data_IF_320105356411
#
_entry.id   IF_320105356411
#
_cell.length_a   1.000
_cell.length_b   1.000
_cell.length_c   1.000
_cell.angle_alpha   90.00
_cell.angle_beta   90.00
_cell.angle_gamma   90.00
#
_symmetry.space_group_name_H-M   'P 1'
#
loop_
_entity.id
_entity.type
_entity.pdbx_description
1 polymer ?
#
# COMPACT_ATOMS: atom_id res chain seq x y z
N UNK A 1 -3.09 -16.29 1.86
CA UNK A 1 -5.04 -15.38 1.56
C UNK A 1 -4.43 -15.80 -0.02
N UNK A 2 -5.72 -16.00 -0.48
CA UNK A 2 -5.60 -16.34 -1.89
C UNK A 2 -5.62 -14.57 -2.71
N UNK A 3 -4.96 -14.27 -3.59
CA UNK A 3 -5.35 -12.58 -3.99
C UNK A 3 -5.83 -13.15 -5.41
N UNK A 4 -6.07 -13.90 -6.30
CA UNK A 4 -6.72 -14.25 -6.79
C UNK A 4 -8.51 -13.89 -7.14
N UNK A 5 -8.77 -12.63 -8.22
CA UNK A 5 -10.34 -12.28 -7.96
C UNK A 5 -10.40 -11.33 -6.53
N UNK A 6 -9.27 -10.95 -6.31
CA UNK A 6 -9.35 -9.69 -4.89
C UNK A 6 -9.32 -8.73 -4.99
N UNK A 7 -9.67 -7.21 -4.50
CA UNK A 7 -9.28 -5.85 -5.32
C UNK A 7 -8.61 -5.40 -4.51
N UNK A 8 -7.82 -4.95 -4.98
CA UNK A 8 -6.68 -4.08 -4.29
C UNK A 8 -6.65 -2.29 -4.61
N UNK A 9 -6.35 -1.57 -3.72
CA UNK A 9 -6.19 -0.02 -3.84
C UNK A 9 -4.45 -0.30 -3.07
N UNK A 10 -3.95 0.75 -4.14
CA UNK A 10 -1.81 0.89 -4.01
C UNK A 10 -1.78 2.51 -4.38
N UNK A 11 -1.49 3.01 -3.06
CA UNK A 11 -1.25 4.57 -3.16
C UNK A 11 0.36 4.56 -3.66
N UNK A 12 0.20 6.03 -4.51
CA UNK A 12 1.91 5.82 -5.47
C UNK A 12 1.99 4.83 -5.86
N UNK A 13 0.66 4.27 -7.02
CA UNK A 13 0.73 3.27 -7.41
C UNK A 13 1.23 3.68 -9.36
N UNK A 14 2.03 4.29 -9.11
CA UNK A 14 2.72 4.81 -10.72
C UNK A 14 3.65 4.40 -11.10
N UNK A 15 4.30 4.31 -10.06
CA UNK A 15 6.16 4.05 -10.26
C UNK A 15 6.42 3.60 -9.01
N UNK A 16 8.18 3.15 -9.19
CA UNK A 16 8.64 2.98 -8.83
C UNK A 16 8.17 1.44 -7.66
N UNK A 17 7.84 1.48 -6.57
CA UNK A 17 7.64 -0.14 -5.67
C UNK A 17 6.38 0.06 -5.92
N UNK A 18 5.26 1.16 -5.73
CA UNK A 18 3.83 0.67 -6.10
C UNK A 18 3.57 0.27 -7.10
N UNK A 19 4.34 0.86 -8.48
CA UNK A 19 3.63 -0.31 -9.53
C UNK A 19 4.05 -1.77 -9.29
N UNK A 20 5.57 -2.01 -8.76
CA UNK A 20 5.64 -3.14 -8.36
C UNK A 20 4.86 -3.94 -8.05
N UNK A 21 4.38 -3.64 -6.91
CA UNK A 21 2.83 -4.14 -6.07
C UNK A 21 1.88 -4.46 -7.27
N UNK A 22 1.40 -3.59 -7.65
CA UNK A 22 0.33 -3.12 -8.94
C UNK A 22 0.58 -4.17 -9.63
N UNK A 23 1.94 -4.83 -10.27
CA UNK A 23 2.15 -5.96 -10.95
C UNK A 23 2.31 -7.10 -10.67
N UNK A 24 2.49 -7.29 -9.38
CA UNK A 24 2.94 -8.23 -8.69
C UNK A 24 1.46 -9.03 -8.32
N UNK A 25 0.58 -8.13 -8.23
CA UNK A 25 -1.09 -8.36 -7.53
C UNK A 25 -1.97 -8.91 -9.11
N UNK A 26 -1.45 -7.78 -9.82
CA UNK A 26 -2.07 -8.61 -11.59
C UNK A 26 -1.90 -9.61 -11.49
N UNK A 27 -0.57 -10.01 -11.91
CA UNK A 27 0.55 -11.25 -12.16
C UNK A 27 -0.56 -12.40 -11.24
N UNK A 28 -0.95 -12.05 -9.99
CA UNK A 28 -1.91 -13.37 -8.99
C UNK A 28 -3.25 -13.37 -9.92
N UNK A 29 -3.54 -12.85 -10.58
CA UNK A 29 -5.08 -12.11 -10.50
C UNK A 29 -6.02 -11.44 -10.07
N UNK A 30 -5.85 -10.36 -8.85
CA UNK A 30 -6.34 -9.80 -8.30
C UNK A 30 -6.74 -8.52 -9.36
N UNK A 31 -7.83 -7.42 -8.89
CA UNK A 31 -7.86 -6.00 -9.99
C UNK A 31 -7.52 -5.11 -8.93
N UNK A 32 -7.18 -4.39 -9.23
CA UNK A 32 -6.14 -2.86 -8.57
C UNK A 32 -6.58 -1.71 -9.56
N UNK A 33 -6.52 -0.79 -8.33
CA UNK A 33 -6.52 0.56 -8.29
C UNK A 33 -5.66 1.55 -7.83
N UNK A 34 -4.62 1.87 -9.07
CA UNK A 34 -3.74 2.28 -8.93
C UNK A 34 -3.78 3.70 -8.39
N UNK A 35 -3.46 4.74 -7.41
CA UNK A 35 -3.75 6.25 -6.93
C UNK A 35 -2.17 6.35 -7.03
N UNK A 36 -2.35 7.62 -7.42
CA UNK A 36 -0.93 8.16 -8.04
C UNK A 36 -1.48 10.53 -7.94
N UNK A 37 -0.97 11.09 -7.37
CA UNK A 37 -1.24 12.53 -7.78
C UNK A 37 -0.38 12.48 -9.18
N UNK A 38 0.73 12.00 -9.85
CA UNK A 38 0.55 12.28 -11.31
C UNK A 38 -0.09 11.34 -11.87
N UNK A 39 -1.16 12.41 -12.65
CA UNK A 39 -1.65 12.00 -13.93
C UNK A 39 -1.36 11.40 -14.64
N UNK A 40 -0.33 11.88 -15.25
CA UNK A 40 0.79 11.64 -16.74
C UNK A 40 1.16 10.04 -16.30
N UNK A 41 1.75 10.45 -15.31
CA UNK A 41 2.48 9.08 -15.11
C UNK A 41 1.39 8.00 -14.60
N UNK A 42 0.39 8.08 -13.91
CA UNK A 42 -0.80 7.56 -13.19
C UNK A 42 -1.45 6.66 -14.65
N UNK A 43 -1.94 7.28 -15.89
CA UNK A 43 -2.22 6.74 -17.20
C UNK A 43 -1.35 5.75 -17.81
N UNK A 44 -0.14 6.56 -18.29
CA UNK A 44 0.62 5.61 -19.16
C UNK A 44 1.05 4.35 -18.23
N UNK A 45 1.28 3.86 -16.88
CA UNK A 45 1.74 2.96 -16.42
C UNK A 45 0.43 2.58 -16.32
N UNK A 46 -1.05 2.62 -16.21
CA UNK A 46 -2.20 2.05 -16.72
C UNK A 46 -2.16 1.35 -17.81
N UNK A 47 -2.26 2.17 -19.05
CA UNK A 47 -2.20 1.73 -20.22
C UNK A 47 -1.42 0.46 -20.55
N UNK A 48 -0.11 0.79 -19.81
CA UNK A 48 1.12 -0.47 -19.51
C UNK A 48 0.62 -2.02 -18.95
N UNK A 49 0.43 -1.79 -18.05
CA UNK A 49 -0.66 -2.77 -17.59
C UNK A 49 -1.36 -3.56 -17.85
N UNK A 50 -2.35 -2.63 -18.81
CA UNK A 50 -3.52 -3.47 -19.37
C UNK A 50 -3.08 -3.84 -20.11
N UNK A 51 -2.10 -3.30 -21.18
CA UNK A 51 -1.47 -4.28 -22.19
C UNK A 51 -0.65 -5.63 -21.79
N UNK A 52 -0.48 -5.28 -20.65
CA UNK A 52 0.37 -6.64 -19.90
C UNK A 52 -0.61 -7.56 -19.57
N UNK A 53 -1.35 -7.27 -18.96
CA UNK A 53 -2.44 -8.09 -18.04
C UNK A 53 -4.06 -7.72 -18.46
N UNK A 54 -4.20 -8.64 -19.42
CA UNK A 54 -5.51 -8.75 -19.96
C UNK A 54 -6.98 -8.63 -19.15
N UNK A 55 -8.35 -8.25 -19.66
CA UNK A 55 -9.27 -7.96 -18.75
C UNK A 55 -9.28 -7.09 -18.05
N UNK A 56 -9.36 -6.17 -18.11
CA UNK A 56 -9.95 -4.50 -17.70
C UNK A 56 -9.62 -4.66 -15.74
N UNK A 57 -8.37 -4.81 -15.60
CA UNK A 57 -8.30 -5.43 -14.13
C UNK A 57 -7.72 -3.85 -13.27
N UNK A 58 -8.15 -3.18 -14.03
CA UNK A 58 -7.00 -1.73 -13.34
C UNK A 58 -7.83 -0.45 -13.26
N UNK A 59 -7.50 0.27 -12.79
CA UNK A 59 -8.28 1.77 -12.72
C UNK A 59 -7.43 2.22 -12.51
N UNK A 60 -6.93 3.53 -12.73
CA UNK A 60 -6.06 4.81 -12.32
C UNK A 60 -7.12 5.96 -11.41
N UNK A 61 -6.68 6.10 -10.20
CA UNK A 61 -7.45 7.12 -9.76
C UNK A 61 -5.99 8.45 -9.28
N UNK A 62 -6.59 9.82 -9.89
CA UNK A 62 -5.57 10.92 -9.42
C UNK A 62 -6.30 10.59 -8.49
N UNK A 63 -5.26 11.49 -7.08
CA UNK A 63 -5.29 11.55 -5.42
C UNK A 63 -3.86 12.24 -4.84
N UNK A 64 -4.28 13.08 -4.04
CA UNK A 64 -2.93 13.30 -3.62
C UNK A 64 -3.61 13.13 -2.59
N UNK A 65 -2.65 12.11 -1.47
CA UNK A 65 -2.73 11.47 -0.26
C UNK A 65 -2.73 12.20 0.85
N UNK A 66 -2.20 13.51 0.61
CA UNK A 66 -2.34 14.44 1.80
C UNK A 66 -3.73 15.14 1.92
N UNK A 67 -4.65 15.24 0.75
CA UNK A 67 -6.26 15.39 0.98
C UNK A 67 -7.06 14.55 1.19
N UNK A 68 -7.16 14.76 2.30
CA UNK A 68 -8.47 14.02 3.08
C UNK A 68 -9.61 13.39 2.29
N UNK A 69 -10.41 14.44 1.59
CA UNK A 69 -11.27 13.98 0.70
C UNK A 69 -11.01 13.28 -0.35
N UNK A 70 -9.89 13.62 -1.40
CA UNK A 70 -9.24 13.18 -2.30
C UNK A 70 -9.11 11.63 -2.10
N UNK A 71 -8.23 11.07 -0.82
CA UNK A 71 -8.66 9.62 -0.73
C UNK A 71 -9.62 9.18 -0.12
N UNK A 72 -10.46 9.95 0.32
CA UNK A 72 -11.58 9.25 0.90
C UNK A 72 -12.63 8.93 -0.62
N UNK A 73 -13.14 9.69 -1.25
CA UNK A 73 -12.98 9.58 -2.30
C UNK A 73 -12.06 8.44 -3.28
N UNK A 74 -11.85 8.44 -2.83
CA UNK A 74 -10.48 7.72 -4.39
C UNK A 74 -11.34 5.98 -3.54
N UNK A 75 -11.35 5.73 -2.03
CA UNK A 75 -11.87 4.75 -1.54
C UNK A 75 -13.15 4.24 -2.36
N UNK A 76 -14.05 5.39 -2.17
CA UNK A 76 -15.63 4.93 -2.42
C UNK A 76 -15.28 5.06 -4.08
N UNK A 77 -14.51 5.06 -4.67
CA UNK A 77 -14.95 5.03 -6.30
C UNK A 77 -13.97 3.53 -6.30
N UNK A 78 -13.36 3.32 -5.62
CA UNK A 78 -12.94 1.31 -5.71
C UNK A 78 -13.92 0.68 -5.62
N UNK A 79 -14.80 1.19 -4.68
CA UNK A 79 -15.73 0.15 -4.42
C UNK A 79 -16.95 0.37 -5.60
N UNK A 80 -17.24 1.39 -5.83
CA UNK A 80 -18.12 2.15 -7.24
C UNK A 80 -17.92 1.05 -7.99
N UNK A 81 -16.51 1.03 -8.36
CA UNK A 81 -15.55 0.28 -9.28
C UNK A 81 -15.87 -1.29 -10.12
N UNK A 82 -15.46 -1.54 -8.84
CA UNK A 82 -14.58 -3.24 -8.65
C UNK A 82 -15.97 -3.54 -7.78
N UNK A 83 -17.09 -3.07 -7.09
CA UNK A 83 -18.32 -3.75 -6.21
C UNK A 83 -17.31 -4.13 -4.17
N UNK A 84 -16.12 -4.39 -4.32
CA UNK A 84 -15.34 -4.41 -3.37
C UNK A 84 -14.09 -3.83 -3.00
N UNK A 85 -13.36 -4.09 -1.71
CA UNK A 85 -12.01 -3.92 -1.25
C UNK A 85 -11.68 -4.91 -0.66
N UNK A 86 -10.32 -5.36 -0.77
CA UNK A 86 -9.82 -6.66 -0.02
C UNK A 86 -8.28 -6.26 0.65
N UNK A 87 -7.64 -5.27 -0.32
CA UNK A 87 -6.43 -5.32 -0.03
C UNK A 87 -6.31 -3.69 -0.26
N UNK A 88 -5.28 -2.79 0.97
CA UNK A 88 -4.89 -2.06 0.82
C UNK A 88 -3.40 -1.58 1.24
N UNK A 89 -2.96 -1.23 0.10
CA UNK A 89 -1.66 -0.72 0.23
C UNK A 89 -1.08 0.70 0.34
N UNK A 90 -0.80 0.70 1.44
CA UNK A 90 -0.14 2.32 1.71
C UNK A 90 1.32 2.67 1.69
N UNK A 91 1.57 3.09 0.17
CA UNK A 91 2.91 2.94 -0.58
C UNK A 91 3.49 4.34 -0.74
N UNK A 92 2.40 5.07 -0.67
CA UNK A 92 2.87 6.36 -1.28
C UNK A 92 3.98 7.35 -0.03
N UNK A 93 4.72 7.28 -0.55
CA UNK A 93 5.99 8.16 0.25
C UNK A 93 7.36 9.12 -0.60
N UNK A 94 7.79 9.50 0.17
CA UNK A 94 9.10 11.03 -0.28
C UNK A 94 9.76 11.09 1.13
N UNK A 95 11.50 11.10 0.17
CA UNK A 95 11.77 11.61 1.14
C UNK A 95 12.81 12.60 0.69
N UNK A 96 12.58 13.77 1.56
CA UNK A 96 12.63 15.19 1.34
C UNK A 96 12.39 15.83 2.54
N UNK A 97 13.63 16.01 3.15
CA UNK A 97 14.34 16.80 4.59
C UNK A 97 13.75 18.71 4.51
N UNK A 98 13.70 18.91 3.03
CA UNK A 98 13.79 20.33 3.26
C UNK A 98 12.29 21.23 3.09
N UNK A 99 11.65 19.83 2.46
CA UNK A 99 10.06 20.00 3.32
C UNK A 99 9.36 19.00 3.85
N UNK A 100 10.17 19.20 5.03
CA UNK A 100 10.28 18.33 6.13
C UNK A 100 8.30 18.05 6.94
N UNK A 101 7.34 18.80 6.79
CA UNK A 101 6.13 19.13 7.09
C UNK A 101 5.18 17.98 5.69
N UNK A 102 5.77 18.41 4.57
CA UNK A 102 4.64 17.55 3.60
C UNK A 102 5.71 16.21 3.48
N UNK A 103 6.31 15.97 3.89
CA UNK A 103 7.35 14.54 4.60
C UNK A 103 6.27 13.33 5.31
N UNK A 104 6.34 14.54 6.31
CA UNK A 104 4.90 13.73 7.80
C UNK A 104 3.74 13.83 7.08
N UNK A 105 3.14 14.28 6.31
CA UNK A 105 1.89 14.03 5.67
C UNK A 105 1.83 13.17 4.87
N UNK A 106 2.30 13.25 4.01
CA UNK A 106 2.65 11.52 2.52
C UNK A 106 3.09 10.24 3.80
N UNK A 107 4.30 10.30 4.60
CA UNK A 107 4.86 9.49 4.70
C UNK A 107 4.08 8.89 6.26
N UNK A 108 3.51 9.49 6.99
CA UNK A 108 2.76 9.13 8.39
C UNK A 108 1.26 9.43 8.04
N UNK A 109 1.16 10.71 7.83
CA UNK A 109 -0.70 11.24 7.99
C UNK A 109 -1.38 10.70 7.43
N UNK A 110 -0.98 10.19 5.49
CA UNK A 110 -1.63 9.47 4.97
C UNK A 110 -1.79 8.15 5.07
N UNK A 111 -1.00 7.46 5.77
CA UNK A 111 -1.06 5.87 6.10
C UNK A 111 -1.61 5.59 6.97
N UNK A 112 -2.11 6.80 7.72
CA UNK A 112 -2.61 6.22 9.40
C UNK A 112 -4.07 6.79 9.21
N UNK A 113 -4.74 7.68 7.76
CA UNK A 113 -5.89 7.77 7.16
C UNK A 113 -6.18 6.34 6.06
N UNK A 114 -5.08 5.99 5.23
CA UNK A 114 -5.33 4.76 4.56
C UNK A 114 -5.73 3.60 5.59
N UNK A 115 -5.18 4.03 6.69
CA UNK A 115 -5.43 2.31 7.53
C UNK A 115 -6.72 2.80 7.89
N UNK A 116 -7.24 3.86 8.64
CA UNK A 116 -8.45 4.04 8.94
C UNK A 116 -9.37 3.91 7.98
N UNK A 117 -9.39 4.11 6.82
CA UNK A 117 -10.49 3.77 5.62
C UNK A 117 -10.65 2.30 5.23
N UNK A 118 -8.99 2.08 5.13
CA UNK A 118 -9.37 0.47 4.90
C UNK A 118 -9.75 -0.25 5.78
N UNK A 119 -9.76 0.28 7.12
CA UNK A 119 -11.10 -0.53 8.46
C UNK A 119 -11.93 -0.06 8.09
N UNK A 120 -12.56 0.80 7.41
CA UNK A 120 -14.13 1.41 7.35
C UNK A 120 -14.92 0.51 6.45
N UNK A 121 -13.82 0.35 5.10
CA UNK A 121 -14.65 0.21 3.87
C UNK A 121 -14.19 -1.60 3.89
N UNK A 122 -13.17 -2.12 4.14
CA UNK A 122 -12.94 -3.18 4.46
C UNK A 122 -14.23 -4.49 5.66
N UNK A 123 -14.12 -3.09 7.12
CA UNK A 123 -14.61 -4.07 8.07
C UNK A 123 -15.84 -5.09 8.26
N UNK A 124 -15.70 -6.33 8.80
CA UNK A 124 -16.94 -6.79 8.75
C UNK A 124 -18.15 -6.55 9.38
N UNK A 125 -18.37 -5.71 10.26
CA UNK A 125 -19.22 -4.35 11.21
C UNK A 125 -19.80 -3.62 9.96
N UNK A 126 -18.89 -3.07 8.92
CA UNK A 126 -19.73 -2.28 8.18
C UNK A 126 -19.98 -2.75 6.64
N UNK A 127 -20.62 -4.31 6.46
CA UNK A 127 -20.92 -4.94 5.70
C UNK A 127 -19.59 -5.50 4.72
N UNK A 128 -18.51 -4.95 4.44
CA UNK A 128 -17.15 -6.02 4.18
C UNK A 128 -16.80 -7.42 4.63
N UNK A 129 -16.16 -8.18 4.17
CA UNK A 129 -15.42 -9.46 4.30
C UNK A 129 -14.26 -9.47 5.17
N UNK A 130 -13.57 -8.45 5.69
CA UNK A 130 -12.22 -8.51 6.38
C UNK A 130 -11.90 -8.12 4.95
N UNK A 131 -10.14 -7.55 5.35
CA UNK A 131 -9.10 -8.00 4.52
C UNK A 131 -7.74 -7.48 5.15
N UNK A 132 -6.86 -7.14 4.41
CA UNK A 132 -5.43 -6.89 4.87
C UNK A 132 -4.89 -5.86 4.66
N UNK A 133 -3.90 -4.84 5.33
CA UNK A 133 -3.89 -3.63 5.03
C UNK A 133 -1.83 -3.61 5.48
N UNK A 134 -1.45 -3.27 4.12
CA UNK A 134 -0.35 -3.12 4.01
C UNK A 134 0.66 -1.49 4.30
N UNK A 135 1.08 -1.23 5.36
CA UNK A 135 1.98 0.21 5.19
C UNK A 135 3.25 -0.27 5.39
N UNK A 136 3.45 0.47 4.03
CA UNK A 136 5.27 0.63 3.22
C UNK A 136 6.34 1.37 4.53
N UNK A 137 7.30 0.87 5.36
CA UNK A 137 8.29 1.65 6.18
C UNK A 137 9.57 1.58 5.48
N UNK A 138 10.36 1.20 5.95
CA UNK A 138 11.98 1.55 5.63
C UNK A 138 12.78 1.03 6.36
N UNK A 139 13.67 0.35 6.04
CA UNK A 139 14.72 -0.05 7.43
C UNK A 139 15.16 1.44 8.35
N UNK A 140 15.05 2.60 7.89
CA UNK A 140 15.14 3.93 8.39
C UNK A 140 13.66 4.03 9.23
N UNK A 141 13.12 3.35 9.17
CA UNK A 141 12.35 3.00 10.43
C UNK A 141 13.11 1.68 11.23
N UNK A 142 13.83 0.90 11.11
CA UNK A 142 14.14 0.57 12.30
C UNK A 142 15.66 1.05 13.01
N UNK A 143 16.16 1.93 12.03
CA UNK A 143 17.81 2.34 12.44
C UNK A 143 17.80 3.58 12.10
N UNK A 144 18.56 4.25 12.85
CA UNK A 144 19.05 5.52 11.65
C UNK A 144 19.82 6.15 11.05
N UNK A 145 19.21 6.79 9.94
CA UNK A 145 19.69 6.94 8.73
C UNK A 145 20.40 8.35 8.57
N UNK A 146 21.85 8.40 8.33
CA UNK A 146 22.24 9.55 8.20
C UNK A 146 21.60 10.71 7.36
N UNK A 147 21.40 11.87 7.56
CA UNK A 147 21.05 13.13 6.92
C UNK A 147 19.39 12.91 6.16
N UNK A 148 18.57 12.13 6.67
CA UNK A 148 17.54 11.94 7.17
C UNK A 148 16.53 11.67 8.17
N UNK A 149 16.39 13.11 9.28
CA UNK A 149 15.46 12.45 10.54
C UNK A 149 14.14 12.19 10.22
N UNK A 150 13.67 13.21 9.39
CA UNK A 150 12.18 13.26 9.17
C UNK A 150 12.08 12.24 8.84
N UNK A 151 12.35 11.71 7.44
CA UNK A 151 12.15 10.22 6.92
C UNK A 151 12.06 9.31 7.96
N UNK A 152 13.17 9.74 8.83
CA UNK A 152 13.47 8.09 9.58
C UNK A 152 12.17 8.05 10.96
N UNK A 153 12.24 9.67 11.72
CA UNK A 153 10.87 9.63 12.31
C UNK A 153 9.71 8.93 11.95
N UNK A 154 8.96 9.95 10.37
CA UNK A 154 7.51 9.34 9.42
C UNK A 154 8.08 7.82 9.44
N UNK A 155 9.04 6.80 9.01
CA UNK A 155 8.84 5.68 9.31
C UNK A 155 9.02 4.44 10.85
N UNK A 156 9.71 4.98 11.62
CA UNK A 156 9.62 4.38 12.77
C UNK A 156 8.08 5.29 13.34
N UNK A 157 7.12 5.73 13.20
CA UNK A 157 5.96 6.14 13.17
C UNK A 157 5.07 4.98 12.77
N UNK A 158 5.21 5.08 11.68
CA UNK A 158 4.39 3.79 10.67
C UNK A 158 4.60 2.78 10.98
N UNK A 159 5.92 1.83 11.54
CA UNK A 159 5.82 0.66 12.40
C UNK A 159 5.04 0.59 13.63
N UNK A 160 5.42 1.54 14.15
CA UNK A 160 4.76 1.94 15.93
C UNK A 160 3.32 1.77 15.56
N UNK A 161 3.16 2.63 14.60
CA UNK A 161 1.48 2.57 14.80
C UNK A 161 0.40 1.42 14.06
N UNK A 162 1.39 0.74 12.83
CA UNK A 162 1.07 -0.48 12.66
C UNK A 162 0.94 -1.48 13.47
N UNK A 163 1.82 -1.80 14.19
CA UNK A 163 2.00 -2.36 15.77
C UNK A 163 0.97 -2.30 16.75
N UNK A 164 0.43 -1.01 17.04
CA UNK A 164 -0.21 -0.59 17.61
C UNK A 164 -1.94 -0.54 17.11
N UNK A 165 -2.24 -0.33 16.29
CA UNK A 165 -3.80 -0.84 15.49
C UNK A 165 -3.69 -2.52 15.42
N UNK A 166 -2.49 -2.99 14.97
CA UNK A 166 -2.84 -4.44 14.63
C UNK A 166 -3.26 -5.23 16.33
N UNK A 167 -2.81 -4.83 17.61
CA UNK A 167 -3.34 -4.83 18.56
C UNK A 167 -4.72 -4.65 19.22
N UNK A 168 -5.29 -3.64 18.69
CA UNK A 168 -6.53 -3.02 18.95
C UNK A 168 -7.63 -4.05 18.19
N UNK A 169 -6.77 -4.51 17.13
CA UNK A 169 -8.23 -5.47 16.02
C UNK A 169 -7.80 -7.01 16.02
N UNK A 170 -6.86 -7.37 17.51
CA UNK A 170 -6.95 -8.75 17.45
C UNK A 170 -8.23 -9.42 17.03
N UNK A 171 -9.16 -8.87 17.68
CA UNK A 171 -10.86 -9.56 17.82
C UNK A 171 -11.77 -9.83 16.44
N UNK A 172 -11.06 -8.90 15.49
CA UNK A 172 -12.07 -8.60 14.16
C UNK A 172 -11.79 -9.05 12.66
N UNK A 173 -10.60 -10.28 13.04
CA UNK A 173 -10.51 -11.29 12.00
C UNK A 173 -9.98 -10.01 10.31
N UNK A 174 -8.98 -9.40 11.17
CA UNK A 174 -8.24 -8.41 10.05
C UNK A 174 -7.02 -8.21 10.37
N UNK A 175 -6.04 -8.90 9.16
CA UNK A 175 -4.67 -8.80 8.98
C UNK A 175 -4.03 -6.99 8.72
N UNK A 176 -3.41 -7.16 9.62
CA UNK A 176 -2.77 -5.81 9.97
C UNK A 176 -0.97 -6.17 9.73
N UNK A 177 -0.25 -5.60 7.94
CA UNK A 177 1.10 -6.02 8.32
C UNK A 177 1.90 -4.60 8.11
N UNK A 178 3.26 -4.43 8.63
CA UNK A 178 3.86 -3.70 7.84
C UNK A 178 4.90 -4.26 7.16
N UNK A 179 4.91 -3.90 5.92
CA UNK A 179 5.99 -4.12 5.31
C UNK A 179 7.36 -3.22 5.10
N UNK A 180 8.63 -3.84 5.65
CA UNK A 180 10.02 -3.20 5.56
C UNK A 180 10.63 -3.13 4.42
N UNK A 181 10.09 -1.96 3.60
CA UNK A 181 11.16 -1.99 1.74
C UNK A 181 12.64 -1.09 2.26
N UNK A 182 13.54 -1.65 1.82
CA UNK A 182 14.89 -1.46 1.51
C UNK A 182 14.79 -0.12 0.27
N UNK A 183 14.47 0.78 0.71
CA UNK A 183 14.12 2.05 -0.27
C UNK A 183 15.65 2.27 -1.10
N UNK A 184 16.84 2.37 0.41
CA UNK A 184 17.99 3.28 0.01
C UNK A 184 18.80 2.65 -0.28
N UNK A 185 18.86 1.38 -1.38
CA UNK A 185 19.59 0.56 -1.65
C UNK A 185 19.59 0.71 -3.58
N UNK A 186 20.47 1.07 -4.09
CA UNK A 186 20.33 1.32 -5.79
C UNK A 186 19.95 0.25 -6.19
N UNK A 187 18.60 -1.05 -6.28
CA UNK A 187 18.53 -1.84 -7.05
C UNK A 187 17.92 -1.71 -8.32
N UNK A 188 18.77 -2.47 -9.03
CA UNK A 188 18.06 -2.77 -10.53
C UNK A 188 16.64 -3.23 -10.64
N UNK A 189 15.89 -2.51 -11.57
CA UNK A 189 15.00 -2.79 -11.53
C UNK A 189 13.80 -3.97 -11.98
N UNK A 190 14.80 -5.32 -12.08
CA UNK A 190 14.48 -6.52 -11.85
C UNK A 190 14.71 -7.02 -10.13
N UNK A 191 15.48 -6.27 -9.61
CA UNK A 191 15.41 -6.59 -8.14
C UNK A 191 13.93 -6.18 -7.45
N UNK A 192 13.35 -5.23 -7.66
CA UNK A 192 12.05 -4.62 -7.11
C UNK A 192 10.66 -5.66 -7.55
N UNK A 193 10.75 -6.23 -8.65
CA UNK A 193 9.83 -7.23 -8.89
C UNK A 193 10.04 -8.37 -8.18
N UNK A 194 11.37 -8.66 -8.01
CA UNK A 194 11.62 -9.88 -6.93
C UNK A 194 11.45 -9.60 -5.57
N UNK A 195 11.36 -8.42 -5.21
CA UNK A 195 11.27 -8.25 -3.38
C UNK A 195 9.68 -8.17 -3.70
N UNK A 196 8.92 -7.47 -4.37
CA UNK A 196 7.56 -7.69 -4.22
C UNK A 196 6.93 -8.95 -4.09
N UNK A 197 7.30 -9.55 -5.05
CA UNK A 197 7.10 -10.73 -5.16
C UNK A 197 7.74 -11.92 -3.91
N UNK A 198 8.96 -11.73 -3.31
CA UNK A 198 8.98 -12.40 -2.17
C UNK A 198 8.44 -11.81 -1.20
N UNK A 199 8.30 -10.57 -1.03
CA UNK A 199 7.05 -9.91 0.35
C UNK A 199 5.63 -11.12 0.21
N UNK A 200 5.01 -11.56 -1.07
CA UNK A 200 3.84 -11.99 -1.45
C UNK A 200 3.98 -13.41 -1.19
N UNK A 201 5.39 -13.88 -1.34
CA UNK A 201 5.56 -15.36 -0.85
C UNK A 201 6.24 -15.72 0.58
N UNK A 202 6.22 -14.83 1.20
CA UNK A 202 6.59 -15.03 2.76
C UNK A 202 5.55 -14.92 3.87
N UNK A 203 4.22 -14.12 3.28
CA UNK A 203 2.65 -14.69 3.46
C UNK A 203 2.43 -16.01 4.28
N UNK A 204 2.97 -17.39 3.14
CA UNK A 204 2.68 -18.72 3.38
C UNK A 204 3.57 -19.36 4.81
N UNK A 205 4.69 -18.80 4.40
CA UNK A 205 5.38 -19.11 5.96
C UNK A 205 5.01 -18.94 7.33
N UNK A 206 4.78 -17.62 7.01
CA UNK A 206 4.06 -16.72 8.45
C UNK A 206 2.79 -17.17 8.95
N UNK A 207 2.39 -16.97 8.06
CA UNK A 207 0.79 -17.91 7.90
C UNK A 207 0.62 -19.59 8.31
N UNK A 208 1.63 -20.41 8.33
CA UNK A 208 1.58 -21.55 9.03
C UNK A 208 2.47 -21.44 10.22
N UNK A 209 3.37 -20.51 10.69
CA UNK A 209 4.03 -20.75 12.15
C UNK A 209 3.17 -20.22 13.04
N UNK A 210 2.14 -19.17 12.73
CA UNK A 210 1.26 -19.00 13.74
C UNK A 210 -0.40 -19.75 14.00
N UNK A 211 -0.50 -20.89 13.09
CA UNK A 211 -1.64 -21.56 13.32
C UNK A 211 -1.61 -22.89 13.86
N UNK A 212 -0.50 -22.84 15.29
CA UNK A 212 -0.66 -23.89 15.98
C UNK A 212 -0.69 -23.20 17.48
#
# INVERSE_FOLDING_TARGET
>A
MHVNGKVALVTGGAQGIGRAFVQALLGKGAKVALLDRNSEAGQESKAALDEQFEGQRTVFIQCDVTDQEQLRGAFKKVIEHFGRLDIVVNNAGVNNEKDWESTIQINLTSVIRGTYLGLEYMGKGNGGDGGVIINISSLAGLMPAAFQPVYCATKHGVIGFTRSIAFKNKGSARKLEEILSLWNMRMPRRERITTANHFIRQERQYSLALGS
#
